data_IF_266492612842
#
_entry.id   IF_266492612842
#
_cell.length_a   1.000
_cell.length_b   1.000
_cell.length_c   1.000
_cell.angle_alpha   90.00
_cell.angle_beta   90.00
_cell.angle_gamma   90.00
#
_symmetry.space_group_name_H-M   'P 1'
#
loop_
_entity.id
_entity.type
_entity.pdbx_description
1 polymer ?
#
# COMPACT_ATOMS: atom_id res chain seq x y z
N UNK A 1 14.30 27.84 -27.01
CA UNK A 1 15.53 27.40 -25.64
C UNK A 1 15.13 25.86 -25.26
N UNK A 2 15.70 24.43 -25.50
CA UNK A 2 15.50 23.60 -24.83
C UNK A 2 14.97 23.25 -23.56
N UNK A 3 13.90 22.46 -23.30
CA UNK A 3 13.39 22.31 -21.61
C UNK A 3 14.71 22.06 -20.80
N UNK A 4 15.13 22.07 -19.66
CA UNK A 4 16.31 21.39 -18.91
C UNK A 4 15.78 19.74 -18.57
N UNK A 5 16.64 18.67 -18.61
CA UNK A 5 16.03 17.44 -18.11
C UNK A 5 15.89 17.05 -16.99
N UNK A 6 14.79 16.34 -16.69
CA UNK A 6 14.39 16.20 -15.41
C UNK A 6 15.51 16.03 -14.16
N UNK A 7 15.50 16.51 -13.31
CA UNK A 7 16.36 16.80 -11.96
C UNK A 7 16.31 14.71 -11.80
N UNK A 8 17.05 14.36 -12.20
CA UNK A 8 17.64 12.56 -11.54
C UNK A 8 17.08 12.97 -9.86
N UNK A 9 16.19 11.93 -9.24
CA UNK A 9 15.97 11.68 -8.42
C UNK A 9 17.83 11.27 -7.22
N UNK A 10 18.01 12.01 -6.85
CA UNK A 10 19.27 11.67 -5.71
C UNK A 10 18.98 10.29 -5.18
N UNK A 11 19.34 9.21 -5.44
CA UNK A 11 19.77 7.75 -4.92
C UNK A 11 20.08 8.04 -3.44
N UNK A 12 18.75 8.26 -2.32
CA UNK A 12 18.74 8.29 -0.75
C UNK A 12 19.38 6.63 -0.81
N UNK A 13 21.00 6.27 -0.86
CA UNK A 13 20.83 5.19 -0.22
C UNK A 13 20.87 5.78 1.41
N UNK A 14 19.52 5.09 1.74
CA UNK A 14 19.51 5.09 3.19
C UNK A 14 20.79 4.67 4.01
N UNK A 15 21.75 4.60 4.43
CA UNK A 15 22.33 4.12 5.12
C UNK A 15 21.86 3.37 6.36
N UNK A 16 21.76 1.91 6.58
CA UNK A 16 21.54 1.21 7.90
C UNK A 16 21.30 2.22 9.00
N UNK A 17 20.43 3.33 9.19
CA UNK A 17 20.36 3.87 10.02
C UNK A 17 20.04 3.25 11.57
N UNK A 18 21.14 3.00 12.22
CA UNK A 18 21.14 2.16 13.51
C UNK A 18 20.35 2.49 13.94
N UNK A 19 19.00 1.44 14.55
CA UNK A 19 18.16 1.66 15.31
C UNK A 19 16.35 1.39 14.89
N UNK A 20 16.13 1.13 15.42
CA UNK A 20 13.93 0.86 15.39
C UNK A 20 13.32 1.96 14.49
N UNK A 21 12.45 1.65 13.69
CA UNK A 21 11.89 2.82 12.95
C UNK A 21 10.85 3.65 14.13
N UNK A 22 10.43 4.82 14.12
CA UNK A 22 9.36 5.39 14.38
C UNK A 22 8.27 4.75 14.56
N UNK A 23 7.83 4.56 15.47
CA UNK A 23 6.19 4.15 15.61
C UNK A 23 5.30 5.47 15.85
N UNK A 24 4.42 5.81 15.36
CA UNK A 24 3.07 6.41 15.23
C UNK A 24 2.14 5.89 16.17
N UNK A 25 1.05 6.86 16.37
CA UNK A 25 -0.28 6.28 17.18
C UNK A 25 -1.48 7.14 16.09
N UNK A 26 -2.69 6.48 16.92
CA UNK A 26 -3.84 6.45 15.89
C UNK A 26 -4.02 8.05 15.73
N UNK A 27 -3.75 8.86 16.94
CA UNK A 27 -3.71 10.16 16.89
C UNK A 27 -2.93 11.10 15.96
N UNK A 28 -1.93 10.46 15.24
CA UNK A 28 -1.27 11.12 14.62
C UNK A 28 -1.88 11.00 13.16
N UNK A 29 -2.54 10.04 12.91
CA UNK A 29 -3.48 10.24 11.40
C UNK A 29 -3.82 11.32 11.41
N UNK A 30 -4.36 12.44 11.53
CA UNK A 30 -4.71 14.02 10.83
C UNK A 30 -3.58 14.36 10.40
N UNK A 31 -2.35 14.46 11.23
CA UNK A 31 -0.99 15.19 10.69
C UNK A 31 -0.03 14.71 10.01
N UNK A 32 -0.17 13.25 9.88
CA UNK A 32 0.60 12.20 8.94
C UNK A 32 -0.46 12.43 7.55
N UNK A 33 -1.57 13.05 7.43
CA UNK A 33 -2.57 13.11 6.21
C UNK A 33 -2.54 14.71 5.98
N UNK A 34 -2.08 15.04 6.43
CA UNK A 34 -2.41 17.08 6.38
C UNK A 34 -1.48 17.70 5.46
N UNK A 35 -2.35 18.47 4.55
CA UNK A 35 -1.31 18.95 3.57
C UNK A 35 -1.20 18.31 2.04
N UNK A 36 -1.26 16.74 2.19
CA UNK A 36 -1.24 15.58 1.20
C UNK A 36 -2.39 16.03 0.14
N UNK A 37 -2.82 15.75 -1.14
CA UNK A 37 -3.88 16.43 -1.86
C UNK A 37 -4.61 14.87 -2.16
N UNK A 38 -3.93 13.69 -2.17
CA UNK A 38 -4.22 12.35 -2.50
C UNK A 38 -2.94 11.03 -1.68
N UNK A 39 -3.47 10.94 -0.41
CA UNK A 39 -2.78 10.47 0.14
C UNK A 39 -2.73 9.10 0.19
N UNK A 40 -2.20 8.13 -0.42
CA UNK A 40 -2.02 6.61 -0.16
C UNK A 40 -1.67 6.06 0.74
N UNK A 41 -2.97 5.38 1.42
CA UNK A 41 -2.27 4.48 2.52
C UNK A 41 -2.45 2.74 2.72
N UNK A 42 -2.00 2.56 3.58
CA UNK A 42 -1.59 0.57 3.16
C UNK A 42 -2.51 0.55 4.95
N UNK A 43 -3.42 -0.47 4.44
CA UNK A 43 -3.97 -1.02 5.57
C UNK A 43 -3.34 -2.62 5.69
N UNK A 44 -2.81 -2.76 6.89
CA UNK A 44 -2.07 -4.39 7.14
C UNK A 44 -3.06 -5.23 8.19
N UNK A 45 -3.92 -6.13 7.81
CA UNK A 45 -4.72 -6.69 8.50
C UNK A 45 -4.19 -8.05 9.50
N UNK A 46 -3.71 -7.66 10.15
CA UNK A 46 -3.21 -9.11 10.54
C UNK A 46 -2.11 -9.74 10.06
N UNK A 47 -0.93 -9.16 9.13
CA UNK A 47 0.33 -9.97 8.90
C UNK A 47 0.99 -10.49 9.93
N UNK A 48 1.12 -11.80 9.82
CA UNK A 48 1.69 -11.96 11.06
C UNK A 48 3.77 -12.78 10.75
N UNK A 49 3.77 -12.90 9.73
CA UNK A 49 4.91 -12.93 8.62
C UNK A 49 6.09 -12.16 8.89
N UNK A 50 7.24 -11.99 9.63
CA UNK A 50 7.77 -10.65 9.09
C UNK A 50 8.89 -10.03 8.37
N UNK A 51 8.34 -11.45 6.95
CA UNK A 51 9.37 -11.52 5.93
C UNK A 51 7.93 -10.70 4.83
N UNK A 52 6.83 -11.28 4.80
CA UNK A 52 5.51 -10.25 3.96
C UNK A 52 5.69 -8.61 4.69
N UNK A 53 5.59 -8.59 6.04
CA UNK A 53 5.34 -7.74 6.60
C UNK A 53 6.61 -6.33 6.01
N UNK A 54 8.12 -6.71 5.86
CA UNK A 54 9.19 -6.31 5.60
C UNK A 54 9.01 -6.14 4.19
N UNK A 55 8.19 -6.80 3.37
CA UNK A 55 8.37 -6.79 2.16
C UNK A 55 7.25 -5.58 1.70
N UNK A 56 5.85 -5.69 2.16
CA UNK A 56 4.63 -4.79 2.17
C UNK A 56 5.09 -3.60 2.50
N UNK A 57 6.29 -3.41 3.31
CA UNK A 57 6.83 -2.24 3.91
C UNK A 57 7.49 -1.40 2.77
N UNK A 58 8.38 -2.45 2.35
CA UNK A 58 9.30 -2.02 1.41
C UNK A 58 8.20 -1.24 0.03
N UNK A 59 7.51 -2.11 -0.20
CA UNK A 59 6.76 -1.37 -1.71
C UNK A 59 5.82 -0.17 -1.12
N UNK A 60 5.27 -0.58 -0.02
CA UNK A 60 4.46 0.90 0.45
C UNK A 60 5.47 2.36 0.57
N UNK A 61 6.77 1.80 0.84
CA UNK A 61 7.75 3.29 0.09
C UNK A 61 7.56 3.32 -1.08
N UNK A 62 7.94 1.94 -1.74
CA UNK A 62 8.64 2.39 -3.31
C UNK A 62 6.80 3.13 -4.44
N UNK A 63 5.95 2.50 -3.60
CA UNK A 63 4.78 3.35 -4.09
C UNK A 63 4.62 4.89 -3.81
N UNK A 64 4.96 5.21 -2.85
CA UNK A 64 4.86 7.00 -2.22
C UNK A 64 3.33 6.23 -0.83
N UNK A 65 3.68 5.33 -0.41
CA UNK A 65 2.19 5.66 1.09
C UNK A 65 2.67 6.50 1.73
N UNK A 66 1.70 7.83 2.19
CA UNK A 66 1.72 8.55 3.12
C UNK A 66 2.07 7.58 3.82
N UNK A 67 1.09 6.71 4.52
CA UNK A 67 1.37 5.86 6.24
C UNK A 67 1.04 4.20 5.83
N UNK A 68 1.62 3.42 6.53
CA UNK A 68 1.30 2.63 6.91
C UNK A 68 0.23 2.12 8.14
N UNK A 69 -0.68 1.50 8.25
CA UNK A 69 -1.34 1.19 9.52
C UNK A 69 -1.38 -0.33 9.89
N UNK A 70 -0.97 -0.84 10.41
CA UNK A 70 -1.44 -1.69 11.44
C UNK A 70 -1.84 -2.44 12.89
N UNK A 71 -2.51 -3.12 13.24
CA UNK A 71 -3.07 -3.43 14.78
C UNK A 71 -1.83 -4.00 15.25
N UNK A 72 -1.50 -3.41 16.95
CA UNK A 72 -1.20 -4.10 17.53
C UNK A 72 -0.76 -5.27 18.06
N UNK A 73 -1.92 -5.52 17.63
CA UNK A 73 -1.97 -7.75 17.92
C UNK A 73 -2.27 -8.22 16.77
N UNK A 74 -1.92 -9.43 16.94
CA UNK A 74 -2.09 -10.29 15.51
C UNK A 74 -1.20 -10.15 14.54
N UNK A 75 -0.35 -9.63 14.53
CA UNK A 75 0.72 -8.51 13.42
C UNK A 75 1.92 -8.63 14.00
N UNK A 76 2.83 -9.29 13.10
CA UNK A 76 4.49 -9.38 13.15
C UNK A 76 5.17 -7.90 14.03
N UNK A 77 5.64 -8.71 15.38
CA UNK A 77 6.72 -7.18 15.71
C UNK A 77 7.54 -6.43 14.49
N UNK A 78 7.82 -5.34 14.58
CA UNK A 78 8.70 -4.70 13.80
C UNK A 78 10.08 -5.24 15.08
N UNK A 79 10.66 -6.29 13.99
CA UNK A 79 11.88 -6.44 14.47
C UNK A 79 13.18 -6.26 13.18
N UNK A 80 14.61 -6.77 13.66
CA UNK A 80 15.51 -6.73 12.98
C UNK A 80 15.44 -7.22 11.80
N UNK A 81 14.63 -8.32 11.64
CA UNK A 81 14.18 -9.31 10.24
C UNK A 81 13.02 -8.14 9.75
N UNK A 82 12.35 -7.78 9.93
CA UNK A 82 11.21 -6.94 8.97
C UNK A 82 12.07 -5.30 8.42
N UNK A 83 12.80 -4.81 9.55
CA UNK A 83 13.72 -3.76 8.98
C UNK A 83 14.68 -4.54 8.14
N UNK A 84 15.47 -5.53 8.51
CA UNK A 84 16.13 -5.64 6.86
C UNK A 84 15.31 -6.08 5.31
N UNK A 85 14.66 -7.14 5.82
CA UNK A 85 13.68 -7.31 4.79
C UNK A 85 13.14 -5.79 4.32
N UNK A 86 12.71 -5.22 4.64
CA UNK A 86 12.47 -3.39 3.84
C UNK A 86 12.98 -2.40 3.16
N UNK A 87 14.26 -3.09 3.67
CA UNK A 87 15.64 -2.39 2.90
C UNK A 87 15.18 -1.14 2.77
N UNK A 88 14.74 -0.41 3.87
CA UNK A 88 14.54 1.01 4.65
C UNK A 88 13.45 1.38 4.66
N UNK A 89 12.62 0.45 3.53
CA UNK A 89 11.17 1.14 3.62
C UNK A 89 10.24 1.15 5.43
N UNK A 90 10.85 0.39 6.03
CA UNK A 90 10.23 0.85 7.46
C UNK A 90 10.96 2.04 7.95
N UNK A 91 11.61 2.71 7.65
CA UNK A 91 12.49 4.29 8.31
C UNK A 91 11.79 5.46 7.27
N UNK A 92 11.58 4.93 5.78
CA UNK A 92 11.04 5.85 5.16
C UNK A 92 9.57 6.27 5.58
N UNK A 93 8.63 5.20 5.60
CA UNK A 93 7.23 5.43 5.51
C UNK A 93 6.65 5.35 6.97
N UNK A 94 6.12 6.20 7.11
CA UNK A 94 5.44 6.43 8.54
C UNK A 94 4.48 5.37 9.05
N UNK A 95 5.32 4.70 10.20
CA UNK A 95 4.40 3.26 10.35
C UNK A 95 3.74 3.65 11.88
N UNK A 96 2.17 3.52 11.61
CA UNK A 96 0.97 3.90 12.64
C UNK A 96 0.84 2.31 13.23
N UNK A 97 0.75 2.50 14.34
CA UNK A 97 0.42 0.78 15.27
C UNK A 97 -0.66 1.52 16.11
N UNK A 98 -2.18 0.49 15.74
CA UNK A 98 -3.68 1.22 16.21
C UNK A 98 -4.10 -0.15 17.00
N UNK A 99 -4.44 -0.02 18.48
CA UNK A 99 -5.34 -1.01 18.84
C UNK A 99 -6.50 -1.42 18.41
N UNK A 100 -7.21 -0.64 17.59
CA UNK A 100 -8.35 -0.50 17.28
C UNK A 100 -8.32 -0.36 15.77
N UNK A 101 -7.97 -1.19 14.68
CA UNK A 101 -8.16 -0.73 13.52
C UNK A 101 -9.45 -0.15 12.84
N UNK A 102 -10.55 -1.14 13.57
CA UNK A 102 -11.75 -0.19 13.22
C UNK A 102 -12.24 1.15 13.55
N UNK A 103 -11.90 1.32 14.51
CA UNK A 103 -11.65 2.89 14.75
C UNK A 103 -10.77 3.80 13.76
N UNK A 104 -9.48 3.15 13.49
CA UNK A 104 -8.79 3.83 13.05
C UNK A 104 -9.00 4.08 11.28
N UNK A 105 -9.31 3.10 10.57
CA UNK A 105 -10.53 2.97 9.38
C UNK A 105 -11.34 4.29 9.44
N UNK A 106 -12.44 4.24 10.90
CA UNK A 106 -13.49 5.19 10.70
C UNK A 106 -13.68 6.56 10.55
N UNK A 107 -11.73 6.70 11.47
CA UNK A 107 -10.73 7.81 11.17
C UNK A 107 -10.63 8.71 10.36
N UNK A 108 -10.03 7.58 9.28
CA UNK A 108 -9.73 7.41 8.09
C UNK A 108 -10.85 8.27 6.88
N UNK A 109 -12.31 7.57 7.00
CA UNK A 109 -13.38 8.53 6.24
C UNK A 109 -13.63 9.47 6.74
N UNK A 110 -14.00 9.97 8.22
CA UNK A 110 -13.99 11.10 8.73
C UNK A 110 -12.92 12.03 8.22
N UNK A 111 -11.52 11.79 7.72
CA UNK A 111 -10.64 12.72 7.12
C UNK A 111 -10.92 12.33 5.25
N UNK A 112 -11.66 11.86 5.03
CA UNK A 112 -12.23 11.79 4.08
C UNK A 112 -11.65 10.90 2.79
N UNK A 113 -10.95 10.18 2.97
CA UNK A 113 -10.05 8.39 2.53
C UNK A 113 -11.44 7.30 2.50
N UNK A 114 -11.63 7.31 1.37
CA UNK A 114 -11.43 6.08 1.14
C UNK A 114 -11.34 4.59 0.67
N UNK A 115 -12.17 3.66 1.21
CA UNK A 115 -11.11 2.47 2.17
C UNK A 115 -11.94 1.13 0.94
N UNK A 116 -10.55 1.09 0.47
CA UNK A 116 -10.59 -0.39 -0.70
C UNK A 116 -9.98 -1.62 -0.09
N UNK A 117 -10.61 -2.61 0.23
CA UNK A 117 -9.74 -3.77 0.82
C UNK A 117 -10.04 -4.87 0.01
N UNK A 118 -9.36 -5.75 -0.08
CA UNK A 118 -8.74 -6.74 -1.37
C UNK A 118 -9.23 -7.75 -0.92
N UNK A 119 -10.12 -9.03 -1.33
CA UNK A 119 -11.05 -10.16 -0.99
C UNK A 119 -10.88 -11.22 -2.62
N UNK A 120 -10.71 -12.07 -1.86
CA UNK A 120 -10.66 -13.39 -3.16
C UNK A 120 -12.18 -13.54 -4.08
N UNK A 121 -13.12 -12.85 -3.05
CA UNK A 121 -14.87 -13.36 -3.75
C UNK A 121 -15.26 -12.30 -4.02
N UNK A 122 -14.44 -11.07 -4.31
CA UNK A 122 -15.09 -9.49 -4.91
C UNK A 122 -15.54 -9.85 -6.00
N UNK A 123 -16.81 -9.33 -6.56
CA UNK A 123 -17.42 -8.79 -7.96
C UNK A 123 -16.61 -7.97 -8.41
N UNK A 124 -15.83 -7.12 -8.28
CA UNK A 124 -15.44 -6.00 -8.83
C UNK A 124 -14.09 -6.69 -8.85
N UNK A 125 -13.44 -6.18 -10.05
CA UNK A 125 -11.82 -5.80 -10.42
C UNK A 125 -11.37 -5.23 -9.54
N UNK A 126 -9.92 -4.80 -9.24
CA UNK A 126 -9.31 -3.53 -8.86
C UNK A 126 -9.34 -3.11 -10.20
N UNK A 127 -8.91 -3.31 -11.21
CA UNK A 127 -8.63 -2.46 -12.38
C UNK A 127 -10.05 -1.44 -12.74
N UNK A 128 -10.97 -1.90 -11.74
CA UNK A 128 -12.39 -1.31 -12.39
C UNK A 128 -12.76 -0.48 -11.06
N UNK A 129 -11.92 -0.35 -10.26
CA UNK A 129 -12.13 0.60 -9.03
C UNK A 129 -11.19 2.00 -9.33
N UNK A 130 -11.69 3.18 -8.99
CA UNK A 130 -10.69 4.27 -9.08
C UNK A 130 -10.09 4.68 -7.55
N UNK A 131 -9.05 4.38 -8.20
CA UNK A 131 -7.76 4.43 -7.15
C UNK A 131 -7.16 5.99 -7.24
N UNK A 132 -7.91 6.91 -7.55
CA UNK A 132 -7.50 8.45 -7.27
C UNK A 132 -7.90 9.40 -6.25
N UNK A 133 -7.61 9.88 -5.70
CA UNK A 133 -7.85 10.74 -4.67
C UNK A 133 -6.96 10.06 -3.43
N UNK A 134 -7.84 10.68 -2.19
CA UNK A 134 -7.32 9.93 -1.06
C UNK A 134 -7.86 9.07 -0.49
N UNK A 135 -7.34 7.39 -0.86
CA UNK A 135 -7.25 6.27 -0.93
C UNK A 135 -6.56 5.60 0.40
N UNK A 136 -6.87 4.49 0.67
CA UNK A 136 -6.55 3.06 1.76
C UNK A 136 -6.77 2.48 1.28
N UNK A 137 -5.92 1.42 0.89
CA UNK A 137 -5.83 -0.14 0.57
C UNK A 137 -5.45 -1.02 1.09
N UNK A 138 -6.64 -1.68 1.95
CA UNK A 138 -6.39 -3.28 2.81
C UNK A 138 -6.42 -4.59 2.42
N UNK A 139 -5.11 -4.34 3.13
CA UNK A 139 -4.51 -5.92 2.93
C UNK A 139 -5.17 -7.27 4.08
N UNK A 140 -5.64 -8.24 3.54
CA UNK A 140 -5.91 -9.22 5.15
C UNK A 140 -4.31 -10.49 4.82
N UNK A 141 -4.51 -11.03 6.07
CA UNK A 141 -3.69 -12.37 6.38
C UNK A 141 -3.63 -13.31 5.40
N UNK A 142 -2.60 -13.99 5.07
CA UNK A 142 -2.49 -14.99 3.61
C UNK A 142 -3.48 -16.05 4.54
N UNK A 143 -4.23 -17.16 3.97
CA UNK A 143 -5.40 -17.87 3.82
C UNK A 143 -6.53 -17.18 4.43
N UNK A 144 -6.67 -16.53 5.61
CA UNK A 144 -7.53 -16.14 6.36
C UNK A 144 -8.22 -14.62 5.92
N UNK A 145 -7.71 -14.16 4.96
CA UNK A 145 -8.42 -12.71 4.21
C UNK A 145 -8.29 -11.79 5.31
N UNK A 146 -9.01 -10.81 5.25
CA UNK A 146 -9.44 -9.59 6.28
C UNK A 146 -10.27 -10.29 7.07
N UNK A 147 -10.15 -9.42 8.68
CA UNK A 147 -11.49 -9.94 9.41
C UNK A 147 -12.83 -9.23 8.92
N UNK A 148 -13.43 -10.09 9.44
CA UNK A 148 -15.09 -9.92 9.20
C UNK A 148 -15.62 -8.27 9.06
N UNK A 149 -14.60 -7.76 10.46
CA UNK A 149 -15.32 -6.30 10.74
C UNK A 149 -14.52 -5.48 9.51
N UNK A 150 -13.39 -5.64 9.55
CA UNK A 150 -11.97 -4.79 8.90
C UNK A 150 -13.40 -5.13 7.26
N UNK A 151 -13.31 -5.75 6.53
CA UNK A 151 -14.15 -5.86 5.61
C UNK A 151 -15.44 -5.17 5.74
N UNK A 152 -16.32 -5.44 6.42
CA UNK A 152 -17.49 -4.52 6.62
C UNK A 152 -17.63 -3.02 6.41
N UNK A 153 -15.88 -2.46 7.15
CA UNK A 153 -15.81 -0.98 6.76
C UNK A 153 -15.45 -0.77 5.60
N UNK A 154 -14.80 -1.47 4.60
CA UNK A 154 -14.51 -1.38 3.74
C UNK A 154 -15.73 -0.42 2.51
N UNK A 155 -15.42 0.64 2.04
CA UNK A 155 -16.20 1.00 1.07
C UNK A 155 -16.64 0.52 -0.29
N UNK A 156 -15.18 -0.43 -0.75
CA UNK A 156 -15.12 -1.22 -2.22
C UNK A 156 -14.50 -2.95 -1.46
N UNK A 157 -14.96 -3.61 -2.03
CA UNK A 157 -14.44 -4.79 -2.37
C UNK A 157 -13.51 -4.91 -3.46
N UNK A 158 -12.16 -5.54 -3.40
CA UNK A 158 -12.01 -5.33 -5.32
C UNK A 158 -11.22 -7.05 -4.95
N UNK A 159 -11.14 -8.01 -6.37
CA UNK A 159 -9.91 -8.75 -6.31
C UNK A 159 -9.15 -8.36 -7.38
N UNK A 160 -7.98 -9.25 -7.38
CA UNK A 160 -7.25 -9.17 -8.20
C UNK A 160 -7.41 -10.48 -9.45
N UNK A 161 -7.26 -9.80 -10.65
CA UNK A 161 -7.90 -11.18 -11.37
C UNK A 161 -6.82 -12.12 -11.79
N UNK A 162 -6.68 -13.40 -11.28
CA UNK A 162 -6.37 -14.26 -11.76
C UNK A 162 -5.73 -14.66 -13.12
N UNK A 163 -4.78 -15.71 -13.83
CA UNK A 163 -4.85 -15.89 -15.26
C UNK A 163 -5.61 -16.73 -14.74
N UNK A 164 -6.57 -16.85 -16.59
CA UNK A 164 -7.32 -18.00 -17.31
C UNK A 164 -6.35 -19.27 -16.61
N UNK A 165 -6.61 -19.97 -15.62
CA UNK A 165 -6.45 -21.89 -15.38
C UNK A 165 -5.81 -21.07 -14.20
N UNK A 166 -5.71 -20.60 -14.02
CA UNK A 166 -4.52 -20.44 -12.50
C UNK A 166 -4.87 -21.64 -11.31
N UNK A 167 -3.95 -22.38 -11.30
CA UNK A 167 -4.33 -23.01 -10.22
C UNK A 167 -3.96 -23.16 -8.91
N UNK A 168 -3.41 -21.81 -8.67
CA UNK A 168 -3.42 -21.23 -7.25
C UNK A 168 -4.64 -20.29 -6.77
N UNK A 169 -5.05 -19.93 -6.02
CA UNK A 169 -6.70 -19.56 -5.39
C UNK A 169 -6.32 -18.02 -5.00
N UNK A 170 -4.93 -17.39 -4.67
CA UNK A 170 -4.49 -15.97 -4.62
C UNK A 170 -2.96 -15.84 -4.33
N UNK A 171 -2.36 -15.08 -4.34
CA UNK A 171 -1.42 -13.91 -4.44
C UNK A 171 -0.65 -13.70 -3.10
N UNK A 172 0.55 -13.93 -3.12
CA UNK A 172 1.37 -14.32 -1.85
C UNK A 172 1.07 -12.25 -0.79
N UNK A 173 0.50 -12.30 -0.12
CA UNK A 173 0.07 -11.05 0.50
C UNK A 173 0.91 -9.98 0.16
N UNK A 174 2.46 -9.87 -0.02
CA UNK A 174 3.70 -8.66 -0.12
C UNK A 174 3.59 -8.87 -1.78
N UNK A 175 3.16 -9.94 -2.53
CA UNK A 175 2.97 -9.58 -4.14
C UNK A 175 2.28 -8.89 -4.05
N UNK A 176 0.86 -8.89 -3.88
CA UNK A 176 -0.92 -8.48 -3.68
C UNK A 176 -0.98 -7.26 -3.78
N UNK A 177 -0.18 -7.08 -2.59
CA UNK A 177 0.45 -5.21 -2.01
C UNK A 177 0.93 -4.91 -2.93
N UNK A 178 1.80 -5.39 -4.13
CA UNK A 178 2.71 -4.64 -4.91
C UNK A 178 1.40 -4.55 -6.21
N UNK A 179 0.38 -5.47 -6.49
CA UNK A 179 0.02 -4.77 -7.42
C UNK A 179 -0.83 -3.89 -7.21
N UNK A 180 -1.46 -4.25 -6.12
CA UNK A 180 -2.95 -2.82 -6.05
C UNK A 180 -2.66 -1.73 -5.03
N UNK A 181 -1.02 -1.32 -4.88
CA UNK A 181 -0.77 0.17 -5.17
C UNK A 181 0.23 0.42 -6.49
N UNK A 182 0.57 -0.48 -6.94
CA UNK A 182 1.24 -0.20 -8.32
C UNK A 182 -0.42 0.19 -8.98
N UNK A 183 -1.20 -0.38 -9.15
CA UNK A 183 -1.99 -0.04 -9.76
C UNK A 183 -2.78 1.31 -9.42
N UNK A 184 -2.51 1.75 -8.10
CA UNK A 184 -3.20 2.94 -7.72
C UNK A 184 -1.77 4.46 -7.90
N UNK A 185 -0.48 3.86 -8.24
CA UNK A 185 0.39 4.49 -8.89
C UNK A 185 0.10 4.98 -10.25
N UNK A 186 -0.58 3.70 -11.27
CA UNK A 186 -0.76 3.85 -12.56
C UNK A 186 -1.56 5.18 -12.53
N UNK A 187 -2.85 4.71 -11.98
CA UNK A 187 -4.28 5.31 -11.91
C UNK A 187 -3.56 6.71 -11.61
N UNK A 188 -2.62 7.35 -11.00
CA UNK A 188 -2.25 8.26 -10.84
C UNK A 188 -1.47 9.23 -11.73
N UNK A 189 -1.06 8.57 -12.40
CA UNK A 189 0.04 8.89 -13.03
C UNK A 189 -0.63 9.68 -14.44
N UNK A 190 -0.23 11.27 -15.21
CA UNK A 190 -0.59 11.25 -16.30
C UNK A 190 -0.55 10.17 -17.62
N UNK A 191 -1.64 9.87 -18.09
CA UNK A 191 -1.74 8.78 -19.58
C UNK A 191 0.08 9.61 -19.93
N UNK A 192 0.36 8.10 -20.48
CA UNK A 192 1.50 8.57 -21.75
C UNK A 192 0.93 8.73 -23.28
N UNK A 193 1.96 9.64 -23.53
CA UNK A 193 1.47 9.74 -25.09
C UNK A 193 1.81 8.56 -25.61
N UNK A 194 0.43 8.35 -26.58
CA UNK A 194 -0.07 7.75 -27.68
C UNK A 194 1.67 7.33 -28.04
N UNK A 195 1.46 5.80 -28.05
CA UNK A 195 2.68 5.21 -28.86
C UNK A 195 2.87 5.52 -30.34
N UNK A 196 4.51 5.87 -30.59
CA UNK A 196 4.99 6.56 -31.69
C UNK A 196 4.89 5.21 -32.27
N UNK A 197 4.18 5.42 -33.39
CA UNK A 197 4.26 3.95 -34.46
C UNK A 197 5.19 4.25 -35.29
N UNK A 198 6.40 2.99 -34.63
CA UNK A 198 7.38 2.92 -35.52
C UNK A 198 7.09 2.93 -36.98
N UNK A 199 7.31 3.59 -38.13
CA UNK A 199 7.04 3.37 -39.23
C UNK A 199 8.15 2.38 -39.54
N UNK A 200 7.48 1.32 -40.33
CA UNK A 200 8.40 0.08 -41.05
C UNK A 200 8.71 0.80 -41.81
N UNK A 201 10.01 0.54 -42.04
CA UNK A 201 11.20 0.65 -43.05
C UNK A 201 10.70 -0.28 -43.83
N UNK A 202 10.39 -0.14 -45.10
CA UNK A 202 10.38 -0.95 -45.98
C UNK A 202 11.58 -1.35 -46.87
#
# INVERSE_FOLDING_TARGET
MPKPPPQARQNRHVSPTAGMPQIHEEEDLPALLAGQTDPLVLILDCIQDPHNLGACLRTADAAGCTCVIMPKDKTAPISETVVRVSCGGAHSVPLVRVTNLARAMERLKKLGVWIVGTADEAKQSLHEIDLKGPIAIVMGAEGEGMRRLTGELCDFLARIPMGKGSRVPCLNVSVATGVCLFEAVRQRQPKPPAPIKASRVD
#
